data_IF_132029494705
#
_entry.id   IF_132029494705
#
_cell.length_a   1.000
_cell.length_b   1.000
_cell.length_c   1.000
_cell.angle_alpha   90.00
_cell.angle_beta   90.00
_cell.angle_gamma   90.00
#
_symmetry.space_group_name_H-M   'P 1'
#
loop_
_entity.id
_entity.type
_entity.pdbx_description
1 polymer ?
#
# COMPACT_ATOMS: atom_id res chain seq x y z
N UNK A 1 -9.63 14.16 -18.66
CA UNK A 1 -8.98 14.71 -17.30
C UNK A 1 -9.82 13.19 -16.23
N UNK A 2 -10.84 13.20 -16.58
CA UNK A 2 -12.22 12.43 -15.67
C UNK A 2 -12.17 10.98 -15.07
N UNK A 3 -11.74 10.21 -16.57
CA UNK A 3 -11.74 8.91 -16.79
C UNK A 3 -9.50 8.47 -15.90
N UNK A 4 -9.00 9.64 -16.19
CA UNK A 4 -7.35 9.38 -15.55
C UNK A 4 -7.77 9.52 -14.22
N UNK A 5 -8.74 9.96 -13.20
CA UNK A 5 -9.23 10.27 -11.83
C UNK A 5 -9.82 8.85 -11.59
N UNK A 6 -10.17 8.23 -12.29
CA UNK A 6 -11.23 7.19 -12.14
C UNK A 6 -10.31 6.19 -11.69
N UNK A 7 -9.48 5.90 -12.60
CA UNK A 7 -8.27 4.49 -12.70
C UNK A 7 -7.35 5.26 -11.18
N UNK A 8 -7.09 6.04 -11.13
CA UNK A 8 -6.12 6.38 -10.23
C UNK A 8 -6.58 5.98 -8.65
N UNK A 9 -7.94 6.83 -8.56
CA UNK A 9 -8.71 6.19 -7.54
C UNK A 9 -9.06 4.60 -7.39
N UNK A 10 -9.49 4.07 -8.37
CA UNK A 10 -9.59 2.39 -8.16
C UNK A 10 -8.04 2.07 -8.04
N UNK A 11 -6.41 2.21 -8.44
CA UNK A 11 -5.40 2.08 -8.09
C UNK A 11 -5.26 2.16 -6.57
N UNK A 12 -5.43 3.69 -6.53
CA UNK A 12 -5.47 3.88 -4.68
C UNK A 12 -6.24 2.50 -3.88
N UNK A 13 -7.68 2.55 -4.41
CA UNK A 13 -8.32 1.12 -3.63
C UNK A 13 -8.02 -0.06 -3.46
N UNK A 14 -7.47 -0.39 -4.60
CA UNK A 14 -6.87 -1.50 -4.29
C UNK A 14 -5.75 -1.89 -4.14
N UNK A 15 -4.72 -1.12 -3.63
CA UNK A 15 -3.34 -0.46 -2.75
C UNK A 15 -4.25 -1.26 -1.53
N UNK A 16 -5.09 -0.36 -0.78
CA UNK A 16 -5.95 -0.60 0.30
C UNK A 16 -6.17 -1.75 0.69
N UNK A 17 -7.10 -2.05 -0.33
CA UNK A 17 -7.74 -4.03 -0.48
C UNK A 17 -6.24 -4.63 -0.49
N UNK A 18 -5.43 -4.72 -1.08
CA UNK A 18 -4.17 -5.62 -1.00
C UNK A 18 -3.54 -4.96 0.51
N UNK A 19 -3.53 -4.29 0.86
CA UNK A 19 -3.14 -4.39 2.32
C UNK A 19 -4.02 -4.86 3.56
N UNK A 20 -4.96 -4.95 3.29
CA UNK A 20 -6.20 -5.05 4.05
C UNK A 20 -6.46 -6.95 4.25
N UNK A 21 -6.04 -7.41 2.87
CA UNK A 21 -5.71 -8.60 2.62
C UNK A 21 -4.36 -9.27 2.94
N UNK A 22 -3.52 -8.57 3.01
CA UNK A 22 -2.00 -8.58 3.31
C UNK A 22 -2.30 -8.96 4.50
N UNK A 23 -2.61 -7.99 5.46
CA UNK A 23 -3.24 -8.44 7.41
C UNK A 23 -4.22 -9.59 7.49
N UNK A 24 -4.86 -9.70 7.06
CA UNK A 24 -5.65 -10.59 6.93
C UNK A 24 -5.07 -12.17 6.14
N UNK A 25 -4.02 -12.22 5.73
CA UNK A 25 -3.86 -13.41 5.59
C UNK A 25 -2.45 -13.54 7.03
N UNK A 26 -1.33 -12.33 7.31
CA UNK A 26 -0.54 -12.87 8.62
C UNK A 26 -1.50 -13.35 9.86
N UNK A 27 -3.37 -12.68 10.01
CA UNK A 27 -3.63 -13.58 11.28
C UNK A 27 -4.90 -14.71 10.60
N UNK A 28 -4.54 -15.70 9.49
CA UNK A 28 -5.22 -16.73 9.40
C UNK A 28 -5.02 -17.76 10.08
N UNK A 29 -3.56 -18.06 10.82
CA UNK A 29 -3.04 -19.47 11.47
C UNK A 29 -3.87 -18.78 13.12
N UNK A 30 -4.30 -17.87 13.76
CA UNK A 30 -5.28 -17.70 14.60
C UNK A 30 -6.51 -18.72 14.47
N UNK A 31 -6.99 -18.74 13.46
CA UNK A 31 -7.79 -19.51 13.09
C UNK A 31 -7.17 -21.18 13.34
N UNK A 32 -6.34 -21.12 13.60
CA UNK A 32 -5.65 -22.92 13.72
C UNK A 32 -4.94 -22.71 15.23
N UNK A 33 -5.26 -22.15 15.86
CA UNK A 33 -4.99 -21.92 17.57
C UNK A 33 -3.07 -21.72 17.40
N UNK A 34 -2.51 -21.09 16.24
CA UNK A 34 -1.60 -21.16 15.92
C UNK A 34 -1.12 -19.37 16.59
N UNK A 35 -0.07 -19.52 17.24
CA UNK A 35 0.65 -18.20 18.40
C UNK A 35 1.41 -17.10 16.91
N UNK A 36 0.31 -15.94 16.77
CA UNK A 36 0.50 -14.83 15.92
C UNK A 36 1.70 -13.66 16.39
N UNK A 37 1.73 -14.04 18.05
CA UNK A 37 2.55 -12.48 18.15
C UNK A 37 4.46 -12.94 17.95
N UNK A 38 4.85 -11.49 17.81
CA UNK A 38 6.47 -11.31 17.38
C UNK A 38 6.57 -10.50 18.97
N UNK A 39 7.52 -11.57 19.55
CA UNK A 39 8.57 -10.73 20.86
C UNK A 39 7.89 -11.18 22.48
N UNK A 40 8.72 -11.75 22.96
CA UNK A 40 8.27 -12.52 24.10
C UNK A 40 8.91 -11.20 25.36
N UNK A 41 9.02 -9.95 25.09
CA UNK A 41 9.03 -8.67 25.57
C UNK A 41 7.72 -7.83 26.41
N UNK A 42 6.48 -8.68 25.43
CA UNK A 42 5.34 -8.15 25.67
C UNK A 42 4.71 -6.73 25.84
N UNK A 43 5.98 -6.12 24.70
CA UNK A 43 5.33 -4.75 23.92
C UNK A 43 5.49 -4.07 22.93
N UNK A 44 4.30 -4.07 22.44
CA UNK A 44 4.15 -4.17 20.90
C UNK A 44 5.37 -3.02 20.36
N UNK A 45 5.84 -2.84 19.53
CA UNK A 45 6.80 -1.63 18.91
C UNK A 45 6.44 -0.91 18.11
N UNK A 46 4.88 0.25 18.79
CA UNK A 46 4.37 1.16 18.56
C UNK A 46 4.67 2.07 17.39
N UNK A 47 6.03 2.46 17.34
CA UNK A 47 6.45 3.28 16.44
C UNK A 47 6.51 2.55 15.10
N UNK A 48 7.08 1.30 14.95
CA UNK A 48 6.66 0.34 13.13
C UNK A 48 5.03 -0.10 13.24
N UNK A 49 4.44 -0.33 14.23
CA UNK A 49 3.16 -0.20 13.77
C UNK A 49 2.61 1.12 13.53
N UNK A 50 2.83 2.17 13.93
CA UNK A 50 2.12 3.43 13.61
C UNK A 50 3.04 3.81 12.27
N UNK A 51 4.10 3.47 11.80
CA UNK A 51 4.64 3.50 10.68
C UNK A 51 4.07 3.03 9.41
N UNK A 52 3.56 1.07 9.92
CA UNK A 52 2.86 0.22 8.80
C UNK A 52 1.43 0.86 8.43
N UNK A 53 0.40 1.24 9.56
CA UNK A 53 -0.55 1.89 9.66
C UNK A 53 -0.42 2.96 8.61
N UNK A 54 0.04 4.00 9.02
CA UNK A 54 0.56 5.70 7.86
C UNK A 54 0.62 4.87 6.56
N UNK A 55 1.74 3.88 6.45
CA UNK A 55 1.64 3.34 4.70
C UNK A 55 0.82 2.86 4.17
N UNK A 56 0.00 1.65 5.37
CA UNK A 56 -1.11 0.97 4.59
C UNK A 56 -2.49 1.66 4.20
N UNK A 57 -2.81 2.77 5.21
CA UNK A 57 -3.77 3.10 5.27
C UNK A 57 -3.83 4.89 5.03
N UNK A 58 -2.83 5.34 5.79
CA UNK A 58 -3.56 7.01 6.17
C UNK A 58 -2.93 7.16 4.47
N UNK A 59 -1.42 7.08 3.86
CA UNK A 59 -1.20 7.61 2.79
C UNK A 59 -2.24 6.88 1.43
N UNK A 60 -2.41 5.80 1.36
CA UNK A 60 -3.65 5.96 0.52
C UNK A 60 -4.94 6.85 0.60
N UNK A 61 -5.43 6.63 1.54
CA UNK A 61 -6.42 7.59 1.64
C UNK A 61 -6.31 9.25 1.19
N UNK A 62 -5.25 9.93 1.82
CA UNK A 62 -4.50 11.13 1.45
C UNK A 62 -4.51 11.08 -0.43
N UNK A 63 -4.19 9.82 -0.75
CA UNK A 63 -3.87 10.13 -2.07
C UNK A 63 -5.42 9.74 -2.90
N UNK A 64 -6.76 9.03 -1.93
CA UNK A 64 -7.69 8.92 -2.91
C UNK A 64 -8.20 10.73 -3.10
N UNK A 65 -8.20 11.19 -1.82
CA UNK A 65 -8.49 12.05 -1.26
C UNK A 65 -8.07 13.36 -2.55
N UNK A 66 -7.12 13.50 -2.35
CA UNK A 66 -6.41 14.03 -3.28
C UNK A 66 -6.69 13.98 -5.25
N UNK A 67 -7.11 12.76 -5.37
CA UNK A 67 -7.34 12.45 -6.66
C UNK A 67 -8.88 13.09 -7.01
N UNK A 68 -9.79 12.47 -6.11
CA UNK A 68 -10.83 12.94 -6.19
C UNK A 68 -11.08 14.63 -6.10
N UNK A 69 -10.56 15.67 -5.15
CA UNK A 69 -10.73 16.72 -4.45
C UNK A 69 -9.83 17.41 -5.20
N UNK A 70 -8.45 17.05 -6.10
CA UNK A 70 -7.30 17.61 -6.79
C UNK A 70 -8.03 18.70 -7.75
N UNK A 71 -7.82 20.22 -7.53
CA UNK A 71 -8.46 21.18 -8.47
C UNK A 71 -7.12 21.67 -9.17
N UNK A 72 -5.95 21.66 -8.74
CA UNK A 72 -4.77 22.32 -9.04
C UNK A 72 -3.75 21.31 -9.88
N UNK A 73 -2.84 21.57 -9.81
CA UNK A 73 -1.27 20.94 -10.46
C UNK A 73 -0.44 20.55 -9.17
N UNK A 74 -0.58 21.58 -8.00
CA UNK A 74 0.22 21.05 -7.26
C UNK A 74 -0.67 19.66 -6.29
N UNK A 75 -1.67 19.64 -6.43
CA UNK A 75 -2.60 18.22 -5.55
C UNK A 75 -2.04 17.05 -6.64
N UNK A 76 -1.85 17.47 -7.97
CA UNK A 76 -1.35 16.22 -8.34
C UNK A 76 -0.08 15.81 -8.98
N UNK A 77 1.11 16.49 -8.66
CA UNK A 77 2.75 16.50 -7.99
C UNK A 77 1.96 15.80 -6.62
N UNK A 78 1.27 16.26 -6.11
CA UNK A 78 1.44 15.46 -4.58
C UNK A 78 1.36 14.03 -4.63
N UNK A 79 0.00 13.80 -5.27
CA UNK A 79 -0.78 12.30 -5.48
C UNK A 79 0.51 11.68 -6.50
N UNK A 80 1.37 11.98 -7.18
CA UNK A 80 2.12 11.20 -7.96
C UNK A 80 3.44 11.08 -6.80
N UNK A 81 4.03 11.96 -5.77
CA UNK A 81 4.86 11.62 -5.28
C UNK A 81 4.67 10.18 -3.92
N UNK A 82 3.06 10.78 -3.44
CA UNK A 82 3.02 9.82 -2.98
C UNK A 82 2.52 8.31 -3.56
N UNK A 83 1.77 8.06 -4.52
CA UNK A 83 2.45 7.30 -5.31
C UNK A 83 4.19 6.54 -5.62
N UNK A 84 4.82 7.67 -6.01
CA UNK A 84 5.86 6.74 -5.92
C UNK A 84 6.92 6.64 -4.56
N UNK A 85 6.16 6.85 -3.44
CA UNK A 85 6.63 6.73 -1.90
C UNK A 85 6.53 4.85 -2.05
N UNK A 86 4.83 5.09 -2.16
CA UNK A 86 4.07 3.47 -1.84
C UNK A 86 4.77 2.62 -2.83
N UNK A 87 5.20 2.86 -4.31
CA UNK A 87 5.68 1.98 -5.29
C UNK A 87 7.09 1.45 -4.49
N UNK A 88 7.65 2.74 -3.85
CA UNK A 88 9.04 1.95 -3.35
C UNK A 88 9.35 1.34 -1.87
N UNK A 89 7.80 1.70 -1.18
CA UNK A 89 7.66 0.82 -0.10
C UNK A 89 7.30 -0.37 -0.60
N UNK A 90 6.46 -0.78 -1.57
CA UNK A 90 6.17 -1.83 -1.56
C UNK A 90 7.50 -2.63 -2.24
N UNK A 91 8.17 -2.20 -3.06
CA UNK A 91 9.61 -2.56 -3.84
C UNK A 91 10.50 -3.30 -2.25
N UNK A 92 10.81 -2.44 -1.27
CA UNK A 92 11.09 -2.91 -0.02
C UNK A 92 10.10 -3.76 0.67
N UNK A 93 9.24 -3.95 0.89
CA UNK A 93 8.68 -4.82 1.20
C UNK A 93 8.66 -6.16 0.63
N UNK A 94 8.98 -6.21 -0.81
CA UNK A 94 8.74 -7.57 -1.42
C UNK A 94 10.21 -8.23 -0.96
N UNK A 95 11.08 -7.61 -0.47
CA UNK A 95 12.47 -8.26 0.07
C UNK A 95 11.83 -9.04 0.94
N UNK A 96 10.59 -9.23 1.93
CA UNK A 96 10.43 -10.30 2.97
C UNK A 96 9.94 -11.52 2.10
N UNK A 97 9.80 -11.52 0.44
CA UNK A 97 9.48 -12.50 0.49
C UNK A 97 10.96 -13.80 0.10
N UNK A 98 12.38 -13.04 0.22
CA UNK A 98 13.71 -13.73 0.22
C UNK A 98 14.19 -13.84 1.54
N UNK A 99 13.79 -12.91 2.18
CA UNK A 99 14.31 -13.27 3.89
C UNK A 99 13.41 -13.96 4.92
N UNK A 100 12.30 -14.24 4.68
CA UNK A 100 11.31 -15.10 5.60
C UNK A 100 9.77 -15.78 4.43
N UNK A 101 10.43 -16.45 3.40
CA UNK A 101 9.19 -17.26 2.88
C UNK A 101 8.17 -17.72 3.32
N UNK A 102 6.79 -17.11 2.70
CA UNK A 102 5.41 -17.59 2.77
C UNK A 102 5.12 -17.66 1.81
N UNK A 103 4.30 -18.61 1.50
CA UNK A 103 3.46 -18.94 0.01
C UNK A 103 2.15 -18.24 0.05
N UNK A 104 2.11 -17.88 1.22
CA UNK A 104 0.48 -16.97 1.38
C UNK A 104 1.38 -15.75 0.93
N UNK A 105 1.94 -15.45 1.23
CA UNK A 105 2.50 -13.94 0.79
C UNK A 105 2.75 -13.82 -1.09
N UNK A 106 3.02 -14.68 -1.49
CA UNK A 106 3.48 -14.62 -3.24
C UNK A 106 2.45 -14.39 -3.48
N UNK A 107 1.20 -14.37 -3.56
CA UNK A 107 -0.58 -13.74 -3.99
C UNK A 107 -0.37 -12.56 -4.01
N UNK A 108 0.43 -11.78 -3.01
CA UNK A 108 -0.14 -10.67 -2.26
C UNK A 108 1.14 -9.36 -2.22
N UNK A 109 2.39 -9.74 -2.31
CA UNK A 109 3.28 -8.46 -2.45
C UNK A 109 3.67 -8.52 -3.90
N UNK A 110 3.76 -9.51 -4.82
CA UNK A 110 4.07 -9.09 -6.19
C UNK A 110 2.72 -8.11 -6.43
N UNK A 111 1.70 -8.87 -6.39
CA UNK A 111 0.72 -7.97 -6.66
C UNK A 111 0.24 -6.61 -6.32
N UNK A 112 0.71 -6.08 -5.31
CA UNK A 112 0.60 -4.59 -4.79
C UNK A 112 1.29 -4.05 -5.16
N UNK A 113 2.97 -4.39 -5.19
CA UNK A 113 3.83 -3.87 -5.75
C UNK A 113 3.64 -3.63 -7.73
N UNK A 114 2.81 -4.89 -8.51
CA UNK A 114 2.33 -4.39 -9.84
C UNK A 114 1.35 -3.21 -9.74
N UNK A 115 0.50 -3.18 -9.47
CA UNK A 115 -0.79 -2.49 -8.57
C UNK A 115 -0.21 -0.99 -8.29
N UNK A 116 0.54 -0.60 -7.14
CA UNK A 116 1.63 0.70 -7.39
C UNK A 116 2.18 1.06 -8.66
N UNK A 117 2.73 0.28 -9.17
CA UNK A 117 3.55 0.48 -10.20
C UNK A 117 2.54 1.48 -11.45
N UNK A 118 1.48 0.35 -11.87
CA UNK A 118 0.80 1.14 -12.40
C UNK A 118 0.10 2.69 -11.70
N UNK A 119 -0.29 2.63 -10.29
CA UNK A 119 -0.36 3.83 -9.93
C UNK A 119 0.64 4.52 -9.76
N UNK A 120 1.70 5.22 -9.64
CA UNK A 120 2.92 5.78 -9.93
C UNK A 120 2.65 6.11 -11.82
N UNK A 121 2.79 5.36 -12.65
CA UNK A 121 2.76 5.43 -13.95
C UNK A 121 1.58 6.57 -14.57
N UNK A 122 0.07 6.38 -13.87
CA UNK A 122 -0.67 7.11 -14.32
C UNK A 122 -0.73 8.40 -13.21
N UNK A 123 -0.35 8.26 -11.93
CA UNK A 123 -0.10 9.63 -11.36
C UNK A 123 0.56 10.30 -11.75
N UNK A 124 1.51 9.98 -12.46
CA UNK A 124 3.03 10.90 -13.40
C UNK A 124 2.31 11.36 -14.32
N UNK A 125 1.53 10.15 -15.22
CA UNK A 125 1.06 10.39 -16.47
C UNK A 125 0.12 12.11 -16.22
N UNK A 126 -0.86 11.93 -15.38
CA UNK A 126 -1.79 13.01 -14.95
C UNK A 126 -1.39 14.39 -14.78
N UNK A 127 0.11 14.47 -14.22
CA UNK A 127 0.82 15.99 -14.16
C UNK A 127 1.26 16.69 -15.18
N UNK A 128 1.41 15.80 -16.36
CA UNK A 128 1.95 15.95 -17.80
C UNK A 128 0.70 16.69 -18.68
N UNK A 129 -0.17 16.19 -18.38
CA UNK A 129 -1.69 16.60 -18.76
C UNK A 129 -2.23 18.03 -18.59
#
# INVERSE_FOLDING_TARGET
METSKIRITVLWVAVICGFALHTLADLLPLFWDESITVEATGNAPVGLLTFMMTVSYLIPVIGVLCTLYGRSRSWYIGNAVLAILMFLFNLFHLVELFTGFSAVQLPLLPVILVVSGFLCMESCRLIKR
#
